data_IF_530265279440
#
_entry.id   IF_530265279440
#
_cell.length_a   1.000
_cell.length_b   1.000
_cell.length_c   1.000
_cell.angle_alpha   90.00
_cell.angle_beta   90.00
_cell.angle_gamma   90.00
#
_symmetry.space_group_name_H-M   'P 1'
#
loop_
_entity.id
_entity.type
_entity.pdbx_description
1 polymer ?
#
# COMPACT_ATOMS: atom_id res chain seq x y z
N UNK A 1 14.48 71.09 10.20
CA UNK A 1 13.24 71.57 9.32
C UNK A 1 12.70 70.25 8.66
N UNK A 2 10.99 69.86 9.47
CA UNK A 2 10.01 69.42 8.50
C UNK A 2 10.07 67.92 7.71
N UNK A 3 9.07 67.15 8.30
CA UNK A 3 7.73 66.79 9.01
C UNK A 3 7.27 65.36 8.11
N UNK A 4 6.92 64.58 8.83
CA UNK A 4 5.56 63.57 8.72
C UNK A 4 5.54 62.46 7.39
N UNK A 5 5.06 61.50 6.91
CA UNK A 5 4.33 60.95 8.01
C UNK A 5 3.86 59.53 8.15
N UNK A 6 3.54 58.80 9.16
CA UNK A 6 3.37 57.13 9.55
C UNK A 6 2.02 56.83 8.72
N UNK A 7 1.66 55.73 8.19
CA UNK A 7 0.42 54.94 7.78
C UNK A 7 0.54 54.01 8.05
N UNK A 8 0.35 53.06 9.45
CA UNK A 8 0.36 51.88 9.88
C UNK A 8 -1.23 51.52 10.28
N UNK A 9 -1.63 50.76 9.36
CA UNK A 9 -3.56 50.59 9.27
C UNK A 9 -3.86 49.36 10.11
N UNK A 10 -4.31 49.97 11.25
CA UNK A 10 -5.04 48.82 12.54
C UNK A 10 -6.21 49.20 12.35
N UNK A 11 -7.02 47.53 11.91
CA UNK A 11 -8.30 47.91 11.90
C UNK A 11 -8.61 46.68 13.51
N UNK A 12 -9.84 47.89 14.25
CA UNK A 12 -10.08 47.43 15.84
C UNK A 12 -11.63 46.77 15.15
N UNK A 13 -11.67 45.47 16.00
CA UNK A 13 -13.28 45.06 16.40
C UNK A 13 -14.75 45.54 16.25
N UNK A 14 -15.39 45.49 15.59
CA UNK A 14 -16.59 45.46 15.92
C UNK A 14 -17.80 44.22 16.08
N UNK A 15 -18.24 44.31 17.41
CA UNK A 15 -18.93 43.45 18.31
C UNK A 15 -20.33 43.66 17.93
N UNK A 16 -20.86 43.14 16.78
CA UNK A 16 -22.60 43.58 16.85
C UNK A 16 -23.20 42.37 17.61
N UNK A 17 -24.09 42.40 18.21
CA UNK A 17 -24.86 41.51 19.16
C UNK A 17 -26.22 41.55 18.09
N UNK A 18 -26.58 40.50 17.61
CA UNK A 18 -27.51 40.85 17.56
C UNK A 18 -28.29 39.03 18.11
N UNK A 19 -29.36 39.21 18.92
CA UNK A 19 -29.76 38.77 19.62
C UNK A 19 -31.45 38.11 19.11
N UNK A 20 -31.78 37.02 18.28
CA UNK A 20 -33.08 36.99 17.62
C UNK A 20 -32.88 35.30 18.09
N UNK A 21 -33.93 35.15 18.73
CA UNK A 21 -34.46 33.26 19.29
C UNK A 21 -35.48 33.00 18.03
N UNK A 22 -34.70 32.25 17.26
CA UNK A 22 -35.66 31.45 16.66
C UNK A 22 -35.57 29.78 16.38
N UNK A 23 -36.58 29.01 17.87
CA UNK A 23 -36.86 28.03 18.12
C UNK A 23 -37.59 26.77 17.06
N UNK A 24 -36.07 26.16 16.32
CA UNK A 24 -36.69 25.84 15.15
C UNK A 24 -36.46 24.07 15.93
N UNK A 25 -37.73 23.60 16.58
CA UNK A 25 -38.15 22.21 16.72
C UNK A 25 -37.51 21.67 15.68
N UNK A 26 -36.47 20.46 16.28
CA UNK A 26 -35.80 19.77 15.42
C UNK A 26 -36.79 18.80 15.42
N UNK A 27 -36.98 18.00 13.64
CA UNK A 27 -37.60 16.47 13.28
C UNK A 27 -36.95 16.24 11.65
N UNK A 28 -35.50 16.51 11.89
CA UNK A 28 -34.62 15.93 10.52
C UNK A 28 -33.49 15.19 11.00
N UNK A 29 -33.46 13.82 10.60
CA UNK A 29 -32.13 12.93 11.62
C UNK A 29 -31.58 13.01 10.21
N UNK A 30 -30.73 14.01 9.45
CA UNK A 30 -29.38 13.88 9.02
C UNK A 30 -28.60 14.99 9.54
N UNK A 31 -27.50 14.93 9.04
CA UNK A 31 -26.29 15.75 9.30
C UNK A 31 -26.17 16.34 11.45
N UNK A 32 -25.48 15.48 12.01
CA UNK A 32 -24.67 16.27 12.89
C UNK A 32 -23.12 15.69 12.77
N UNK A 33 -22.92 16.66 11.91
CA UNK A 33 -21.15 16.02 11.98
C UNK A 33 -20.33 17.06 12.79
N UNK A 34 -20.57 17.43 14.17
CA UNK A 34 -19.84 18.19 15.03
C UNK A 34 -18.75 17.50 15.61
N UNK A 35 -17.69 18.03 14.91
CA UNK A 35 -16.50 18.41 15.20
C UNK A 35 -15.77 17.06 15.54
N UNK A 36 -15.27 16.53 14.05
CA UNK A 36 -14.27 15.90 14.05
C UNK A 36 -12.87 15.69 15.02
N UNK A 37 -12.36 14.45 16.02
CA UNK A 37 -11.19 15.02 16.65
C UNK A 37 -10.27 14.32 15.21
N UNK A 38 -8.71 14.39 15.68
CA UNK A 38 -7.96 14.13 14.36
C UNK A 38 -8.38 12.31 14.23
N UNK A 39 -8.30 12.50 12.56
CA UNK A 39 -9.33 11.34 11.84
C UNK A 39 -8.95 9.70 12.40
N UNK A 40 -10.17 9.02 12.56
CA UNK A 40 -9.50 7.24 13.31
C UNK A 40 -8.21 6.72 12.29
N UNK A 41 -7.87 7.36 11.14
CA UNK A 41 -6.32 6.68 10.45
C UNK A 41 -5.37 7.33 11.23
N UNK A 42 -5.41 7.61 12.13
CA UNK A 42 -3.70 8.30 13.12
C UNK A 42 -4.04 6.94 14.61
N UNK A 43 -5.37 6.39 14.69
CA UNK A 43 -5.54 5.64 15.64
C UNK A 43 -5.09 4.20 15.05
N UNK A 44 -5.32 3.28 13.86
CA UNK A 44 -5.29 2.48 13.17
C UNK A 44 -3.29 2.10 12.79
N UNK A 45 -3.20 3.42 12.23
CA UNK A 45 -1.32 3.19 11.51
C UNK A 45 -0.69 2.87 13.46
N UNK A 46 -1.23 3.53 14.25
CA UNK A 46 -0.51 3.36 16.01
C UNK A 46 -1.09 2.03 16.23
N UNK A 47 -1.96 1.38 15.96
CA UNK A 47 -2.77 0.05 16.31
C UNK A 47 -1.93 -0.95 15.59
N UNK A 48 -1.43 -0.57 14.17
CA UNK A 48 -0.41 -1.20 13.14
C UNK A 48 0.83 -1.79 13.80
N UNK A 49 1.25 -0.13 14.77
CA UNK A 49 2.73 -0.16 15.55
C UNK A 49 2.53 -0.93 15.95
N UNK A 50 1.35 -1.19 17.14
CA UNK A 50 1.59 -2.01 18.21
C UNK A 50 2.07 -3.12 18.00
N UNK A 51 1.52 -4.19 17.11
CA UNK A 51 1.47 -5.02 16.42
C UNK A 51 2.46 -5.51 16.10
N UNK A 52 3.10 -4.64 15.11
CA UNK A 52 4.56 -4.97 14.53
C UNK A 52 5.42 -4.78 15.83
N UNK A 53 5.58 -3.74 16.25
CA UNK A 53 6.67 -3.65 17.78
C UNK A 53 6.83 -5.62 18.25
N UNK A 54 5.72 -6.21 18.02
CA UNK A 54 5.72 -7.84 18.76
C UNK A 54 6.87 -8.79 18.13
N UNK A 55 6.67 -8.87 16.75
CA UNK A 55 7.92 -9.17 15.65
C UNK A 55 8.74 -8.65 15.35
N UNK A 56 8.70 -7.25 15.30
CA UNK A 56 9.37 -6.38 14.14
C UNK A 56 10.90 -5.69 15.32
N UNK A 57 10.68 -5.99 17.12
CA UNK A 57 11.32 -5.80 17.72
C UNK A 57 12.25 -7.11 17.95
N UNK A 58 11.82 -8.42 17.55
CA UNK A 58 12.72 -9.33 17.30
C UNK A 58 13.30 -8.79 16.16
N UNK A 59 13.33 -9.06 15.12
CA UNK A 59 13.91 -8.81 13.47
C UNK A 59 14.80 -7.61 13.72
N UNK A 60 14.70 -5.96 14.50
CA UNK A 60 15.09 -4.99 14.09
C UNK A 60 16.14 -4.11 15.22
N UNK A 61 17.35 -5.11 15.22
CA UNK A 61 18.41 -4.59 15.79
C UNK A 61 20.00 -5.18 15.40
N UNK A 62 20.16 -5.05 14.31
CA UNK A 62 21.52 -5.22 13.40
C UNK A 62 20.90 -5.54 12.19
N UNK A 63 21.74 -4.62 11.31
CA UNK A 63 22.27 -4.87 10.23
C UNK A 63 21.68 -5.83 9.08
N UNK A 64 20.83 -6.46 7.89
CA UNK A 64 20.24 -7.06 7.61
C UNK A 64 21.57 -7.91 6.65
N UNK A 65 22.56 -7.88 6.91
CA UNK A 65 23.98 -8.64 6.65
C UNK A 65 23.47 -10.55 7.21
N UNK A 66 22.98 -10.96 6.29
CA UNK A 66 23.42 -12.40 6.37
C UNK A 66 23.36 -12.82 7.79
N UNK A 67 22.57 -12.72 8.42
CA UNK A 67 22.81 -13.71 10.40
C UNK A 67 22.82 -14.63 9.79
N UNK A 68 24.21 -15.17 10.13
CA UNK A 68 23.87 -16.69 10.32
C UNK A 68 23.36 -17.60 11.25
N UNK A 69 22.45 -18.49 10.52
CA UNK A 69 21.58 -19.34 11.24
C UNK A 69 22.45 -19.61 12.76
N UNK A 70 21.57 -20.19 13.54
CA UNK A 70 22.09 -20.67 15.12
C UNK A 70 21.15 -22.08 14.96
N UNK A 71 22.16 -23.07 15.10
CA UNK A 71 21.14 -24.41 15.45
C UNK A 71 19.87 -23.72 16.83
N UNK A 72 18.75 -24.42 16.24
CA UNK A 72 17.86 -24.68 17.01
C UNK A 72 16.78 -23.71 16.88
N UNK A 73 16.92 -22.22 16.56
CA UNK A 73 16.06 -21.08 16.21
C UNK A 73 15.20 -21.36 15.14
N UNK A 74 13.55 -21.12 15.39
CA UNK A 74 12.96 -21.82 14.14
C UNK A 74 13.11 -20.47 12.92
N UNK A 75 13.52 -21.28 11.44
CA UNK A 75 13.63 -20.73 10.41
C UNK A 75 12.45 -19.93 10.27
N UNK A 76 12.39 -18.95 10.04
CA UNK A 76 11.27 -17.70 9.35
C UNK A 76 11.25 -17.80 7.69
N UNK A 77 10.07 -18.38 7.50
CA UNK A 77 10.19 -18.28 5.65
C UNK A 77 9.81 -17.20 4.83
N UNK A 78 10.15 -16.65 4.42
CA UNK A 78 10.22 -15.00 3.78
C UNK A 78 9.59 -15.21 1.99
N UNK A 79 8.80 -15.04 2.23
CA UNK A 79 7.42 -14.90 1.05
C UNK A 79 8.02 -13.70 0.51
N UNK A 80 8.39 -13.80 -1.01
CA UNK A 80 8.01 -12.49 -1.96
C UNK A 80 7.03 -12.46 -3.07
N UNK A 81 5.83 -11.31 -3.01
CA UNK A 81 5.53 -11.34 -4.14
C UNK A 81 5.59 -9.80 -4.98
N UNK A 82 5.48 -9.86 -6.46
CA UNK A 82 5.52 -8.45 -7.15
C UNK A 82 4.01 -8.17 -7.58
N UNK A 83 4.04 -7.27 -7.45
CA UNK A 83 2.52 -6.52 -8.32
C UNK A 83 2.54 -5.34 -8.75
N UNK A 84 2.11 -4.78 -9.82
CA UNK A 84 1.25 -3.66 -9.88
C UNK A 84 0.98 -2.51 -8.87
N UNK A 85 -0.17 -2.95 -8.36
CA UNK A 85 -1.05 -2.79 -7.60
C UNK A 85 -1.86 -1.40 -7.87
N UNK A 86 -1.94 -0.67 -8.97
CA UNK A 86 -3.02 -0.35 -9.46
C UNK A 86 -4.40 -0.20 -9.16
N UNK A 87 -5.21 0.87 -8.71
CA UNK A 87 -6.75 1.07 -8.34
C UNK A 87 -7.01 0.12 -7.23
N UNK A 88 -6.13 -0.76 -5.83
CA UNK A 88 -5.85 -1.46 -5.10
C UNK A 88 -7.23 -1.85 -4.51
N UNK A 89 -7.34 -3.24 -5.40
CA UNK A 89 -8.68 -3.93 -4.82
C UNK A 89 -9.06 -5.17 -4.29
N UNK A 90 -10.18 -5.63 -4.15
CA UNK A 90 -10.22 -6.74 -2.91
C UNK A 90 -9.54 -8.59 -3.70
N UNK A 91 -9.24 -8.09 -5.21
CA UNK A 91 -8.32 -9.41 -5.41
C UNK A 91 -7.12 -9.36 -5.18
N UNK A 92 -6.46 -8.19 -4.72
CA UNK A 92 -5.53 -8.01 -4.83
C UNK A 92 -4.90 -8.55 -3.09
N UNK A 93 -6.14 -7.85 -2.50
CA UNK A 93 -6.30 -8.30 -0.89
C UNK A 93 -6.41 -9.81 -0.55
N UNK A 94 -6.73 -10.54 -1.28
CA UNK A 94 -6.87 -12.23 -1.97
C UNK A 94 -5.57 -12.90 -1.81
N UNK A 95 -5.16 -11.92 -3.24
CA UNK A 95 -3.86 -13.00 -3.51
C UNK A 95 -2.91 -12.87 -2.36
N UNK A 96 -2.59 -11.43 -1.73
CA UNK A 96 -1.95 -10.71 -0.54
C UNK A 96 -2.24 -12.03 1.05
N UNK A 97 -3.44 -12.26 0.94
CA UNK A 97 -4.02 -13.11 2.00
C UNK A 97 -3.25 -14.54 1.82
N UNK A 98 -3.77 -15.44 0.47
CA UNK A 98 -3.18 -16.63 0.14
C UNK A 98 -1.52 -16.53 0.31
N UNK A 99 -0.55 -15.37 -0.14
CA UNK A 99 0.72 -15.37 -0.17
C UNK A 99 1.09 -15.22 0.82
N UNK A 100 0.97 -14.69 1.96
CA UNK A 100 0.64 -14.76 3.72
C UNK A 100 1.19 -16.00 3.96
N UNK A 101 -0.14 -16.92 3.74
CA UNK A 101 -0.16 -17.92 4.61
C UNK A 101 1.02 -19.47 3.76
N UNK A 102 1.49 -18.67 2.83
CA UNK A 102 2.65 -19.74 2.11
C UNK A 102 4.46 -19.36 3.51
N UNK A 103 4.16 -18.78 4.24
CA UNK A 103 5.21 -18.32 5.60
C UNK A 103 5.07 -17.47 6.43
N UNK A 104 6.06 -17.16 6.83
CA UNK A 104 5.63 -16.43 8.50
C UNK A 104 5.98 -14.63 7.94
N UNK A 105 7.11 -14.59 6.84
CA UNK A 105 7.10 -12.83 6.77
C UNK A 105 6.09 -12.25 4.79
N UNK A 106 5.63 -11.95 4.52
CA UNK A 106 5.32 -11.18 3.66
C UNK A 106 6.06 -9.92 3.21
N UNK A 107 6.66 -10.13 2.29
CA UNK A 107 7.77 -8.61 1.61
C UNK A 107 6.42 -8.84 0.06
N UNK A 108 6.65 -7.38 -0.10
CA UNK A 108 5.33 -7.33 -1.45
C UNK A 108 6.29 -6.10 -2.50
N UNK A 109 7.14 -6.50 -3.87
CA UNK A 109 7.23 -5.73 -4.50
C UNK A 109 6.86 -5.23 -5.11
N UNK A 110 6.87 -3.51 -5.34
CA UNK A 110 5.68 -2.39 -6.25
C UNK A 110 6.68 -1.73 -7.24
N UNK A 111 5.93 -2.50 -8.42
CA UNK A 111 6.91 -1.98 -9.58
C UNK A 111 7.03 -0.55 -10.26
N UNK A 112 7.97 -0.13 -10.76
CA UNK A 112 8.57 0.89 -11.22
C UNK A 112 7.38 0.94 -12.20
N UNK A 113 7.14 2.03 -12.48
CA UNK A 113 5.91 2.89 -13.57
C UNK A 113 6.73 2.69 -14.88
N UNK A 114 7.82 2.77 -15.08
CA UNK A 114 8.41 2.34 -16.27
C UNK A 114 8.91 1.00 -16.67
N UNK A 115 8.81 0.08 -15.81
CA UNK A 115 8.74 -1.41 -15.98
C UNK A 115 7.58 -2.03 -16.34
N UNK A 116 6.53 -1.62 -15.88
CA UNK A 116 4.67 -1.90 -15.95
C UNK A 116 4.44 -1.70 -17.30
N UNK A 117 5.00 -0.36 -18.15
CA UNK A 117 4.94 0.32 -18.83
C UNK A 117 5.41 -0.91 -20.39
N UNK A 118 6.40 -1.36 -20.14
CA UNK A 118 6.87 -2.28 -21.50
C UNK A 118 6.43 -3.41 -21.38
N UNK A 119 4.79 -4.00 -20.61
CA UNK A 119 4.32 -4.80 -20.94
C UNK A 119 2.63 -4.47 -20.83
N UNK A 120 1.81 -3.50 -19.74
CA UNK A 120 0.88 -3.16 -19.85
C UNK A 120 0.89 -1.42 -19.59
N UNK A 121 -0.18 -1.04 -19.61
CA UNK A 121 -0.30 0.56 -20.05
C UNK A 121 0.07 1.03 -18.79
N UNK A 122 0.11 2.19 -18.60
CA UNK A 122 0.61 3.19 -17.53
C UNK A 122 -0.35 2.92 -16.07
N UNK A 123 0.40 2.93 -15.06
CA UNK A 123 -0.55 2.74 -13.91
C UNK A 123 -1.45 3.77 -13.66
N UNK A 124 -2.55 3.95 -13.28
CA UNK A 124 -3.55 5.69 -12.95
C UNK A 124 -2.87 6.02 -11.98
N UNK A 125 -2.67 5.02 -10.76
CA UNK A 125 -2.44 5.59 -9.63
C UNK A 125 -0.69 5.83 -9.18
N UNK A 126 -0.13 6.41 -8.62
CA UNK A 126 0.97 6.96 -8.51
C UNK A 126 1.93 6.29 -7.68
N UNK A 127 3.22 6.12 -7.73
CA UNK A 127 4.21 5.00 -7.03
C UNK A 127 3.42 4.95 -5.65
N UNK A 128 3.61 6.14 -5.17
CA UNK A 128 3.42 6.34 -3.71
C UNK A 128 1.93 5.93 -3.31
N UNK A 129 1.00 6.41 -4.03
CA UNK A 129 -0.89 5.98 -4.01
C UNK A 129 -0.63 4.50 -4.03
N UNK A 130 0.14 3.37 -4.86
CA UNK A 130 -0.03 1.91 -4.58
C UNK A 130 0.89 1.62 -3.46
N UNK A 131 2.28 2.01 -3.16
CA UNK A 131 2.70 1.61 -1.85
C UNK A 131 1.93 1.96 -1.06
N UNK A 132 1.53 3.16 -0.91
CA UNK A 132 0.35 3.32 0.43
C UNK A 132 -0.83 2.52 0.94
N UNK A 133 -1.58 1.93 -0.36
CA UNK A 133 -2.12 1.02 -0.87
C UNK A 133 -1.75 -0.07 -0.19
N UNK A 134 -1.00 -0.81 -0.73
CA UNK A 134 -0.33 -2.08 -0.27
C UNK A 134 -0.08 -1.96 1.05
N UNK A 135 0.76 -0.73 1.65
CA UNK A 135 0.84 -0.95 3.02
C UNK A 135 0.36 -0.83 4.00
N UNK A 136 -1.03 -0.59 3.69
CA UNK A 136 -2.20 -0.56 3.95
C UNK A 136 -2.77 -2.04 4.27
N UNK A 137 -2.71 -3.07 3.94
CA UNK A 137 -3.29 -3.99 3.63
C UNK A 137 -2.42 -5.13 5.13
N UNK A 138 -3.50 -5.46 5.52
CA UNK A 138 -3.25 -6.35 6.78
C UNK A 138 -2.17 -7.42 6.88
N UNK A 139 -2.19 -8.29 5.38
CA UNK A 139 -1.61 -9.49 5.46
C UNK A 139 0.24 -8.95 5.30
N UNK A 140 0.67 -7.88 4.78
CA UNK A 140 1.91 -7.40 3.93
C UNK A 140 2.37 -6.86 5.23
N UNK A 141 3.99 -7.10 5.60
CA UNK A 141 4.48 -7.35 6.76
C UNK A 141 5.55 -5.81 6.11
N UNK A 142 6.15 -5.71 4.73
CA UNK A 142 7.48 -5.02 4.24
C UNK A 142 7.01 -5.01 2.45
N UNK A 143 6.90 -3.90 1.98
CA UNK A 143 7.02 -3.07 0.60
C UNK A 143 7.84 -2.45 0.03
N UNK A 144 8.26 -3.02 -0.55
CA UNK A 144 9.69 -2.26 -1.03
C UNK A 144 9.03 -1.89 -3.02
N UNK A 145 9.21 -0.61 -2.62
CA UNK A 145 9.04 0.46 -4.32
C UNK A 145 9.67 0.01 -4.69
N UNK A 146 9.61 0.40 -6.50
CA UNK A 146 10.70 0.39 -7.42
C UNK A 146 11.28 -1.84 -7.45
N UNK A 147 10.15 -2.18 -7.87
CA UNK A 147 10.55 -3.65 -7.49
C UNK A 147 10.98 -3.68 -9.43
N UNK A 148 12.19 -4.58 -9.60
CA UNK A 148 11.89 -4.86 -10.88
C UNK A 148 11.53 -5.68 -11.88
N UNK A 149 11.62 -5.72 -12.93
CA UNK A 149 10.46 -7.13 -13.49
C UNK A 149 10.79 -8.36 -13.59
N UNK A 150 12.39 -8.53 -14.03
CA UNK A 150 12.68 -9.76 -13.90
C UNK A 150 13.23 -9.98 -12.58
N UNK A 151 13.06 -11.15 -11.60
CA UNK A 151 13.61 -11.36 -10.76
C UNK A 151 15.13 -12.35 -10.76
N UNK A 152 16.26 -11.56 -10.35
CA UNK A 152 17.25 -12.04 -10.50
C UNK A 152 17.89 -12.71 -8.61
N UNK A 153 19.32 -13.52 -9.13
CA UNK A 153 19.70 -14.11 -7.59
C UNK A 153 19.66 -12.79 -6.55
N UNK A 154 20.19 -11.98 -6.96
CA UNK A 154 21.40 -10.95 -6.44
C UNK A 154 19.88 -10.46 -5.72
N UNK A 155 18.75 -10.23 -6.46
CA UNK A 155 17.50 -9.62 -5.92
C UNK A 155 17.18 -10.42 -4.33
N UNK A 156 16.92 -12.08 -4.42
CA UNK A 156 16.82 -13.08 -3.76
C UNK A 156 17.66 -12.93 -2.80
N UNK A 157 18.89 -12.68 -2.66
CA UNK A 157 19.66 -12.95 -1.97
C UNK A 157 19.77 -11.55 -0.98
N UNK A 158 19.79 -10.75 -1.40
CA UNK A 158 19.57 -9.16 -0.80
C UNK A 158 18.27 -9.47 0.04
N UNK A 159 17.36 -9.60 -0.40
CA UNK A 159 16.11 -9.51 0.28
C UNK A 159 15.85 -11.12 1.05
N UNK A 160 16.28 -11.77 1.30
CA UNK A 160 16.54 -12.99 1.74
C UNK A 160 15.12 -13.87 1.56
N UNK A 161 15.05 -14.01 0.32
CA UNK A 161 13.65 -14.55 0.11
C UNK A 161 13.70 -15.92 -0.28
N UNK A 162 12.93 -16.85 0.38
CA UNK A 162 12.64 -18.30 0.57
C UNK A 162 11.70 -18.54 -0.56
N UNK A 163 11.08 -17.93 -0.69
CA UNK A 163 10.08 -18.36 -1.72
C UNK A 163 9.04 -17.28 -2.21
N UNK A 164 8.54 -17.33 -3.84
CA UNK A 164 8.04 -16.44 -4.45
C UNK A 164 6.70 -16.82 -5.22
N UNK A 165 6.02 -16.20 -5.15
CA UNK A 165 4.29 -16.23 -5.45
C UNK A 165 4.16 -15.25 -6.31
N UNK A 166 3.30 -15.54 -7.64
CA UNK A 166 3.02 -14.68 -8.73
C UNK A 166 1.56 -15.53 -9.01
N UNK A 167 0.69 -14.41 -9.09
CA UNK A 167 -0.80 -14.96 -9.87
C UNK A 167 -0.57 -15.56 -11.34
N UNK A 168 -1.43 -16.51 -11.40
CA UNK A 168 -1.73 -17.43 -12.66
C UNK A 168 -2.18 -15.90 -14.59
N UNK A 169 -1.92 -14.99 -13.62
CA UNK A 169 -2.05 -14.12 -14.75
C UNK A 169 -1.09 -14.01 -15.97
N UNK A 170 -0.37 -14.37 -15.90
CA UNK A 170 1.01 -14.52 -17.13
C UNK A 170 1.03 -15.31 -18.09
N UNK A 171 1.42 -14.49 -19.15
CA UNK A 171 1.78 -15.55 -20.42
C UNK A 171 2.92 -16.81 -19.79
N UNK A 172 2.96 -17.55 -20.81
CA UNK A 172 3.95 -18.65 -20.21
C UNK A 172 5.68 -17.91 -20.72
N UNK A 173 5.75 -16.93 -21.53
CA UNK A 173 6.68 -16.33 -22.25
C UNK A 173 7.35 -15.45 -21.07
N UNK A 174 5.91 -14.21 -20.45
CA UNK A 174 6.58 -13.71 -19.42
C UNK A 174 6.89 -14.01 -18.75
N UNK A 175 6.34 -14.97 -18.02
CA UNK A 175 6.36 -15.98 -16.88
C UNK A 175 8.07 -16.18 -16.92
N UNK A 176 8.19 -17.07 -17.89
CA UNK A 176 9.85 -17.58 -18.05
C UNK A 176 10.87 -16.38 -17.68
N UNK A 177 10.59 -14.88 -18.81
CA UNK A 177 10.95 -14.22 -18.98
C UNK A 177 11.37 -13.28 -17.36
N UNK A 178 10.49 -13.39 -16.49
CA UNK A 178 10.43 -12.76 -15.39
C UNK A 178 11.11 -13.84 -13.91
N UNK A 179 11.05 -14.87 -14.07
CA UNK A 179 10.99 -15.97 -12.78
C UNK A 179 11.80 -17.20 -13.53
N UNK A 180 12.41 -17.03 -14.59
CA UNK A 180 13.53 -18.22 -14.89
C UNK A 180 13.97 -18.47 -13.88
N UNK A 181 15.07 -17.46 -12.93
CA UNK A 181 15.80 -17.62 -11.71
C UNK A 181 15.22 -18.36 -10.63
N UNK A 182 14.11 -17.93 -10.22
CA UNK A 182 13.15 -18.39 -9.14
C UNK A 182 12.42 -19.68 -9.31
N UNK A 183 12.49 -20.44 -10.80
CA UNK A 183 11.95 -21.82 -11.37
C UNK A 183 13.39 -22.33 -11.40
N UNK A 184 14.34 -22.02 -11.43
CA UNK A 184 15.67 -23.06 -11.65
C UNK A 184 16.06 -23.31 -10.19
N UNK A 185 15.80 -22.25 -9.27
CA UNK A 185 16.07 -22.90 -8.01
C UNK A 185 14.94 -23.40 -6.98
N UNK A 186 13.77 -23.49 -7.92
CA UNK A 186 12.66 -24.57 -6.85
C UNK A 186 11.87 -23.58 -5.96
N UNK A 187 12.01 -22.43 -5.80
CA UNK A 187 11.62 -21.72 -5.26
C UNK A 187 9.97 -21.10 -5.75
N UNK A 188 9.92 -21.09 -6.67
CA UNK A 188 8.79 -20.78 -7.92
C UNK A 188 7.39 -21.21 -7.75
N UNK A 189 6.55 -20.37 -7.03
CA UNK A 189 5.02 -20.72 -6.95
C UNK A 189 3.96 -20.12 -7.79
N UNK A 190 2.98 -20.41 -8.24
CA UNK A 190 1.36 -20.08 -8.43
C UNK A 190 0.13 -19.75 -7.76
N UNK A 191 -0.01 -18.49 -7.44
CA UNK A 191 -1.49 -18.44 -6.79
C UNK A 191 -2.54 -18.32 -7.73
N UNK A 192 -3.60 -19.24 -8.04
CA UNK A 192 -4.86 -18.48 -8.83
C UNK A 192 -5.58 -17.05 -8.46
N UNK A 193 -5.74 -16.80 -9.71
CA UNK A 193 -6.46 -15.27 -9.67
C UNK A 193 -7.65 -15.52 -9.05
N UNK A 194 -8.50 -13.96 -8.51
CA UNK A 194 -9.65 -13.81 -8.21
C UNK A 194 -10.46 -13.21 -9.21
N UNK A 195 -11.48 -14.57 -9.52
CA UNK A 195 -12.75 -13.80 -10.15
C UNK A 195 -13.53 -12.45 -10.77
N UNK A 196 -14.03 -12.28 -11.38
CA UNK A 196 -15.49 -11.09 -10.98
C UNK A 196 -14.70 -9.58 -10.70
N UNK A 197 -13.03 -9.26 -10.63
CA UNK A 197 -12.59 -8.29 -10.45
C UNK A 197 -11.31 -7.99 -11.25
N UNK A 198 -10.89 -6.81 -11.83
CA UNK A 198 -8.99 -6.94 -11.99
C UNK A 198 -9.55 -5.23 -12.26
N UNK A 199 -7.85 -4.75 -12.55
CA UNK A 199 -8.18 -3.63 -13.11
C UNK A 199 -8.57 -3.05 -13.42
N UNK A 200 -8.68 -3.46 -14.80
CA UNK A 200 -9.69 -3.65 -16.32
C UNK A 200 -10.84 -3.55 -16.10
N UNK A 201 -11.28 -4.43 -15.17
CA UNK A 201 -12.97 -4.20 -14.78
C UNK A 201 -13.19 -3.23 -14.87
N UNK A 202 -12.27 -3.16 -13.14
CA UNK A 202 -12.98 -1.48 -12.88
C UNK A 202 -12.75 -0.31 -13.63
N UNK A 203 -11.95 -0.22 -14.63
CA UNK A 203 -11.97 0.45 -15.67
C UNK A 203 -12.81 0.38 -16.76
N UNK A 204 -13.51 -0.48 -17.23
CA UNK A 204 -14.63 -0.79 -18.24
C UNK A 204 -16.13 -0.33 -17.62
N UNK A 205 -16.12 -1.00 -16.14
CA UNK A 205 -17.25 -0.23 -15.72
C UNK A 205 -17.23 0.95 -15.33
N UNK A 206 -16.50 1.69 -15.32
CA UNK A 206 -16.02 3.54 -14.69
C UNK A 206 -16.36 4.11 -16.49
N UNK A 207 -16.04 3.21 -17.07
CA UNK A 207 -16.31 4.18 -18.59
C UNK A 207 -17.79 3.68 -19.39
N UNK A 208 -18.46 2.78 -18.51
CA UNK A 208 -19.71 2.20 -19.21
C UNK A 208 -20.55 3.38 -18.64
N UNK A 209 -20.16 4.21 -17.04
CA UNK A 209 -20.77 4.78 -16.37
C UNK A 209 -20.77 6.28 -17.13
N UNK A 210 -19.68 6.56 -17.83
CA UNK A 210 -19.52 7.61 -18.72
C UNK A 210 -20.48 8.19 -19.93
N UNK A 211 -21.08 7.18 -20.29
CA UNK A 211 -21.64 6.70 -21.93
C UNK A 211 -23.40 6.60 -21.53
N UNK A 212 -23.68 6.90 -20.13
CA UNK A 212 -24.54 6.94 -19.67
C UNK A 212 -25.27 8.38 -19.66
#
# INVERSE_FOLDING_TARGET
MSSRSKLETRVRFSILRISSLVSITSTDPILKFTRAGPMPWFRYLRNKRGRRRACVNRLNRASFGSKKYQPGEPKITRVYVDMVADLFHYGHVNFLKQARQQGDFLLVGVHADEAVMVYKRRPIFSMEERVASVEGCRYVDEVVPNAPLTIDREWIEKHGIDLILHGDDFSSDLERLCYQVPMEMGIYRTIGYTEGISTSEIIARIKAVKNE
#
